data_IF_124011426963
#
_entry.id   IF_124011426963
#
_cell.length_a   1.000
_cell.length_b   1.000
_cell.length_c   1.000
_cell.angle_alpha   90.00
_cell.angle_beta   90.00
_cell.angle_gamma   90.00
#
_symmetry.space_group_name_H-M   'P 1'
#
loop_
_entity.id
_entity.type
_entity.pdbx_description
1 polymer ?
#
# COMPACT_ATOMS: atom_id res chain seq x y z
N UNK A 1 31.72 16.18 54.01
CA UNK A 1 30.58 17.56 53.22
C UNK A 1 29.69 16.87 51.98
N UNK A 2 28.68 16.28 52.28
CA UNK A 2 27.76 15.52 51.13
C UNK A 2 27.37 16.62 50.35
N UNK A 3 27.70 17.14 49.00
CA UNK A 3 26.62 17.66 47.88
C UNK A 3 25.71 16.65 47.32
N UNK A 4 24.62 16.42 47.44
CA UNK A 4 23.08 15.79 46.80
C UNK A 4 23.35 16.90 45.54
N UNK A 5 22.92 15.49 44.31
CA UNK A 5 22.69 16.43 43.33
C UNK A 5 21.20 15.83 42.79
N UNK A 6 20.05 16.81 43.01
CA UNK A 6 18.90 16.70 42.77
C UNK A 6 18.77 16.12 41.00
N UNK A 7 18.27 15.12 40.70
CA UNK A 7 17.95 14.65 39.31
C UNK A 7 16.75 15.07 39.42
N UNK A 8 16.05 15.77 38.32
CA UNK A 8 14.71 16.12 37.88
C UNK A 8 14.24 15.22 36.62
N UNK A 9 13.63 14.75 37.04
CA UNK A 9 12.57 13.71 36.45
C UNK A 9 12.00 14.37 35.70
N UNK A 10 11.76 14.18 34.33
CA UNK A 10 11.18 14.63 32.98
C UNK A 10 10.08 13.93 32.99
N UNK A 11 8.68 14.24 33.10
CA UNK A 11 7.64 13.62 32.94
C UNK A 11 7.36 13.89 31.27
N UNK A 12 6.69 12.76 30.58
CA UNK A 12 6.48 12.49 29.06
C UNK A 12 5.16 13.76 29.03
N UNK A 13 5.48 15.19 28.26
CA UNK A 13 4.89 16.05 27.63
C UNK A 13 3.82 15.07 27.23
N UNK A 14 2.29 16.03 27.68
CA UNK A 14 1.54 15.29 26.87
C UNK A 14 1.37 16.59 26.08
N UNK A 15 1.29 16.72 24.53
CA UNK A 15 1.31 17.70 23.42
C UNK A 15 1.26 16.68 21.83
N UNK A 16 0.13 15.95 22.15
CA UNK A 16 -0.72 15.76 20.82
C UNK A 16 -2.04 15.72 20.72
N UNK A 17 -3.08 16.86 21.59
CA UNK A 17 -4.25 16.75 21.49
C UNK A 17 -4.58 17.96 21.02
N UNK A 18 -3.79 19.13 19.88
CA UNK A 18 -4.72 20.69 19.48
C UNK A 18 -3.99 21.27 18.11
N UNK A 19 -4.41 20.27 17.74
CA UNK A 19 -4.14 20.73 16.16
C UNK A 19 -5.65 20.12 15.38
N UNK A 20 -6.69 20.01 16.26
CA UNK A 20 -7.73 19.31 15.42
C UNK A 20 -8.63 21.03 14.87
N UNK A 21 -8.05 22.07 14.32
CA UNK A 21 -8.94 22.79 13.52
C UNK A 21 -10.20 22.28 13.19
N UNK A 22 -11.17 22.75 13.99
CA UNK A 22 -12.69 23.31 13.42
C UNK A 22 -12.62 23.37 11.98
N UNK A 23 -12.26 22.58 10.64
CA UNK A 23 -12.56 22.79 9.99
C UNK A 23 -14.70 23.28 9.48
N UNK A 24 -14.89 24.51 8.84
CA UNK A 24 -16.34 24.49 8.92
C UNK A 24 -16.94 23.58 8.08
N UNK A 25 -17.88 23.47 8.54
CA UNK A 25 -18.91 21.71 7.80
C UNK A 25 -19.01 21.84 6.35
N UNK A 26 -19.13 23.19 5.74
CA UNK A 26 -19.31 23.54 3.97
C UNK A 26 -17.85 23.14 3.59
N UNK A 27 -16.49 23.08 4.04
CA UNK A 27 -15.35 23.08 2.86
C UNK A 27 -14.84 21.22 3.32
N UNK A 28 -15.14 20.55 3.68
CA UNK A 28 -14.84 19.15 3.91
C UNK A 28 -14.85 18.60 2.66
N UNK A 29 -13.54 18.04 2.11
CA UNK A 29 -13.38 17.22 1.10
C UNK A 29 -13.99 16.06 0.88
N UNK A 30 -14.49 15.78 -0.49
CA UNK A 30 -15.02 14.29 -0.51
C UNK A 30 -13.97 12.96 -0.18
N UNK A 31 -13.02 13.33 -0.12
CA UNK A 31 -11.98 12.24 0.02
C UNK A 31 -11.89 12.10 1.69
N UNK A 32 -12.07 13.37 1.91
CA UNK A 32 -11.59 13.42 4.08
C UNK A 32 -13.12 13.31 4.73
N UNK A 33 -14.01 13.11 3.80
CA UNK A 33 -15.28 12.50 4.69
C UNK A 33 -15.35 11.05 4.04
N UNK A 34 -14.49 10.49 2.81
CA UNK A 34 -14.49 9.41 3.01
C UNK A 34 -13.82 8.08 3.80
N UNK A 35 -12.65 9.32 4.10
CA UNK A 35 -11.39 8.95 4.93
C UNK A 35 -12.37 8.73 6.48
N UNK A 36 -12.60 10.30 7.28
CA UNK A 36 -13.56 10.07 8.80
C UNK A 36 -14.32 8.49 8.27
N UNK A 37 -15.22 8.29 7.51
CA UNK A 37 -16.47 6.80 7.20
C UNK A 37 -15.46 5.87 7.34
N UNK A 38 -14.38 5.64 6.87
CA UNK A 38 -13.70 4.46 6.66
C UNK A 38 -12.79 4.18 7.99
N UNK A 39 -12.15 5.61 8.26
CA UNK A 39 -11.62 5.34 9.76
C UNK A 39 -12.48 4.78 11.01
N UNK A 40 -13.76 5.71 11.13
CA UNK A 40 -14.87 5.00 11.91
C UNK A 40 -15.37 3.43 11.96
N UNK A 41 -15.13 2.94 10.37
CA UNK A 41 -15.52 1.41 10.21
C UNK A 41 -14.53 0.58 10.17
N UNK A 42 -13.16 0.59 10.05
CA UNK A 42 -12.22 -0.21 10.27
C UNK A 42 -11.16 0.31 11.49
N UNK A 43 -11.05 0.98 11.79
CA UNK A 43 -10.11 1.80 12.91
C UNK A 43 -8.96 2.54 12.59
N UNK A 44 -8.29 3.05 13.21
CA UNK A 44 -7.15 4.00 13.01
C UNK A 44 -6.18 2.44 12.84
N UNK A 45 -5.25 3.73 11.69
CA UNK A 45 -3.84 2.13 11.32
C UNK A 45 -2.86 3.10 11.13
N UNK A 46 -1.36 2.48 12.44
CA UNK A 46 -0.25 2.98 12.04
C UNK A 46 0.91 2.04 11.20
N UNK A 47 1.54 2.89 10.34
CA UNK A 47 2.89 2.37 10.22
C UNK A 47 4.02 2.22 11.38
N UNK A 48 4.83 0.81 11.21
CA UNK A 48 6.01 1.40 12.03
C UNK A 48 6.93 0.35 11.14
N UNK A 49 7.56 0.94 9.87
CA UNK A 49 8.60 0.29 9.12
C UNK A 49 9.56 -0.65 10.22
N UNK A 50 9.93 -1.43 9.62
CA UNK A 50 11.46 -2.56 10.49
C UNK A 50 11.75 -2.94 9.86
N UNK A 51 11.52 -3.33 8.70
CA UNK A 51 11.91 -4.24 7.49
C UNK A 51 13.01 -3.74 6.47
N UNK A 52 13.70 -4.62 6.13
CA UNK A 52 14.56 -4.13 4.72
C UNK A 52 13.89 -3.74 3.75
N UNK A 53 13.99 -2.96 2.89
CA UNK A 53 13.46 -2.20 1.85
C UNK A 53 13.41 -3.38 0.37
N UNK A 54 14.69 -4.01 0.23
CA UNK A 54 14.95 -4.68 -0.70
C UNK A 54 14.36 -6.09 -0.21
N UNK A 55 14.41 -6.67 0.83
CA UNK A 55 13.32 -7.65 1.49
C UNK A 55 11.48 -6.96 1.10
N UNK A 56 10.97 -5.95 1.18
CA UNK A 56 9.73 -5.98 0.94
C UNK A 56 9.84 -6.13 -0.31
N UNK A 57 10.54 -5.51 -1.21
CA UNK A 57 10.50 -5.24 -2.35
C UNK A 57 10.18 -6.77 -3.30
N UNK A 58 10.93 -7.78 -2.90
CA UNK A 58 10.82 -8.75 -3.13
C UNK A 58 9.56 -9.67 -2.43
N UNK A 59 8.82 -9.45 -1.36
CA UNK A 59 7.88 -9.96 -0.84
C UNK A 59 6.71 -8.96 -1.65
N UNK A 60 6.62 -8.01 -1.97
CA UNK A 60 5.96 -7.09 -3.08
C UNK A 60 5.55 -7.95 -4.72
N UNK A 61 6.90 -8.31 -5.17
CA UNK A 61 7.12 -9.53 -6.29
C UNK A 61 6.21 -10.43 -6.24
N UNK A 62 6.63 -11.04 -5.10
CA UNK A 62 5.70 -12.56 -5.02
C UNK A 62 4.36 -12.50 -4.33
N UNK A 63 3.81 -11.16 -3.92
CA UNK A 63 2.42 -11.05 -3.85
C UNK A 63 1.82 -11.11 -5.03
N UNK A 64 2.25 -10.27 -6.12
CA UNK A 64 1.38 -10.31 -7.37
C UNK A 64 0.81 -11.48 -7.65
N UNK A 65 -0.75 -11.78 -8.08
CA UNK A 65 -1.10 -12.20 -8.52
C UNK A 65 -1.47 -13.38 -7.69
N UNK A 66 -1.74 -13.50 -6.27
CA UNK A 66 -1.64 -14.59 -5.24
C UNK A 66 -1.81 -14.17 -4.01
N UNK A 67 -2.76 -14.72 -3.50
CA UNK A 67 -2.92 -14.53 -1.77
C UNK A 67 -2.25 -14.29 -0.78
N UNK A 68 -2.53 -13.56 0.36
CA UNK A 68 -1.44 -13.08 1.29
C UNK A 68 -0.92 -14.21 1.91
N UNK A 69 -1.69 -15.33 2.25
CA UNK A 69 -0.62 -16.45 3.10
C UNK A 69 -0.37 -17.19 1.94
N UNK A 70 0.07 -17.27 0.56
CA UNK A 70 0.96 -18.04 -0.18
C UNK A 70 1.86 -17.10 -0.89
N UNK A 71 2.15 -15.68 -0.92
CA UNK A 71 2.81 -15.13 -0.98
C UNK A 71 3.83 -15.38 0.05
N UNK A 72 3.39 -14.87 1.75
CA UNK A 72 4.12 -15.38 2.98
C UNK A 72 4.71 -16.44 2.93
N UNK A 73 4.20 -17.49 2.70
CA UNK A 73 4.49 -19.21 2.30
C UNK A 73 6.02 -19.10 1.28
N UNK A 74 6.13 -18.49 0.47
CA UNK A 74 6.85 -18.36 -0.72
C UNK A 74 7.76 -17.74 -0.54
N UNK A 75 7.94 -16.58 -0.07
CA UNK A 75 8.89 -15.44 0.54
C UNK A 75 9.52 -15.88 1.85
N UNK A 76 9.08 -16.92 2.92
CA UNK A 76 9.71 -17.57 3.71
C UNK A 76 10.61 -18.25 3.52
N UNK A 77 10.02 -19.30 2.38
CA UNK A 77 10.90 -20.62 2.22
C UNK A 77 12.00 -19.87 1.53
N UNK A 78 12.03 -18.85 0.77
CA UNK A 78 12.54 -18.44 -0.39
C UNK A 78 13.74 -17.74 0.23
N UNK A 79 13.80 -17.09 1.70
CA UNK A 79 14.84 -16.46 2.86
C UNK A 79 15.49 -17.58 3.61
N UNK A 80 14.87 -19.02 3.93
CA UNK A 80 15.37 -20.21 4.44
C UNK A 80 16.09 -20.90 3.10
N UNK A 81 15.89 -20.94 2.43
CA UNK A 81 16.92 -21.73 0.84
C UNK A 81 18.32 -20.67 0.70
N UNK A 82 17.80 -19.57 0.76
CA UNK A 82 18.59 -18.54 0.42
C UNK A 82 18.99 -17.20 1.14
N UNK A 83 20.05 -17.66 2.05
CA UNK A 83 20.17 -16.35 3.61
C UNK A 83 20.59 -14.80 2.37
N UNK A 84 20.81 -14.57 1.71
CA UNK A 84 21.85 -13.49 1.23
C UNK A 84 21.35 -13.25 0.01
N UNK A 85 20.73 -12.03 -0.48
CA UNK A 85 20.48 -11.49 -2.08
C UNK A 85 21.45 -12.18 -3.28
N UNK A 86 22.44 -11.84 -2.97
CA UNK A 86 23.80 -12.39 -4.00
C UNK A 86 23.48 -14.33 -4.10
N UNK A 87 23.03 -14.82 -2.92
CA UNK A 87 22.50 -15.98 -3.35
C UNK A 87 21.51 -16.43 -4.46
N UNK A 88 20.33 -15.59 -3.88
CA UNK A 88 18.92 -15.60 -4.58
C UNK A 88 19.23 -15.69 -6.20
N UNK A 89 20.63 -14.32 -6.17
CA UNK A 89 20.83 -13.85 -7.54
C UNK A 89 21.64 -14.67 -8.30
N UNK A 90 22.83 -15.32 -7.75
CA UNK A 90 23.35 -16.63 -8.38
C UNK A 90 22.47 -18.25 -8.71
N UNK A 91 21.50 -18.21 -8.24
CA UNK A 91 20.55 -19.80 -8.06
C UNK A 91 20.26 -19.53 -9.70
N UNK A 92 20.03 -20.86 -9.88
CA UNK A 92 19.28 -21.42 -10.98
C UNK A 92 17.70 -21.05 -11.04
N UNK A 93 17.31 -20.53 -12.22
CA UNK A 93 15.75 -19.64 -12.28
C UNK A 93 14.81 -21.05 -11.80
N UNK A 94 15.33 -22.34 -12.56
CA UNK A 94 14.44 -23.68 -12.20
C UNK A 94 14.30 -24.15 -10.60
N UNK A 95 15.47 -23.92 -9.91
CA UNK A 95 15.23 -24.16 -8.59
C UNK A 95 15.18 -22.93 -7.65
N UNK A 96 15.48 -22.07 -7.96
CA UNK A 96 14.30 -20.57 -7.44
C UNK A 96 12.80 -20.69 -7.62
N UNK A 97 12.67 -21.46 -8.36
CA UNK A 97 10.92 -21.17 -9.08
C UNK A 97 10.68 -22.46 -8.12
N UNK A 98 10.83 -23.67 -8.04
CA UNK A 98 10.71 -24.62 -6.97
C UNK A 98 10.35 -23.98 -5.63
N UNK A 99 11.53 -23.18 -5.06
CA UNK A 99 11.18 -22.76 -4.13
C UNK A 99 10.27 -22.13 -3.77
N UNK A 100 9.81 -20.82 -4.44
CA UNK A 100 8.72 -20.09 -4.46
C UNK A 100 7.48 -20.75 -5.00
N UNK A 101 7.61 -22.09 -5.56
CA UNK A 101 6.22 -22.18 -6.01
C UNK A 101 4.50 -22.05 -5.30
N UNK A 102 4.93 -22.10 -4.00
CA UNK A 102 2.86 -21.91 -3.21
C UNK A 102 2.79 -20.53 -3.61
N UNK A 103 3.97 -19.19 -4.02
CA UNK A 103 3.58 -18.13 -4.31
C UNK A 103 2.97 -17.90 -5.67
N UNK A 104 2.68 -18.78 -6.44
CA UNK A 104 2.04 -19.00 -7.74
C UNK A 104 3.07 -18.22 -9.31
N UNK A 105 2.79 -18.42 -10.34
CA UNK A 105 3.66 -17.61 -11.33
C UNK A 105 5.17 -18.07 -11.18
N UNK A 106 5.68 -18.96 -10.77
CA UNK A 106 6.43 -19.36 -9.83
C UNK A 106 8.05 -18.93 -11.07
N UNK A 107 7.98 -19.89 -12.54
CA UNK A 107 9.36 -19.35 -13.29
C UNK A 107 9.05 -17.84 -13.74
N UNK A 108 7.49 -17.29 -13.41
CA UNK A 108 7.53 -15.57 -13.75
C UNK A 108 8.52 -15.36 -12.82
N UNK A 109 8.20 -15.39 -11.43
CA UNK A 109 8.41 -14.27 -10.16
C UNK A 109 10.10 -15.05 -9.85
N UNK A 110 10.44 -16.40 -10.00
CA UNK A 110 11.61 -16.12 -10.16
C UNK A 110 12.56 -15.13 -10.95
N UNK A 111 12.60 -15.57 -12.48
CA UNK A 111 13.35 -14.75 -13.32
C UNK A 111 12.87 -12.99 -13.19
N UNK A 112 11.98 -12.18 -12.55
CA UNK A 112 11.62 -11.47 -12.32
C UNK A 112 12.32 -10.74 -10.93
N UNK A 113 12.49 -11.66 -10.17
CA UNK A 113 13.70 -11.39 -8.53
C UNK A 113 14.76 -11.19 -9.01
N UNK A 114 15.18 -12.25 -9.71
CA UNK A 114 16.59 -12.17 -10.22
C UNK A 114 16.74 -11.02 -11.58
N UNK A 115 16.34 -10.53 -12.40
CA UNK A 115 16.17 -9.44 -13.49
C UNK A 115 16.33 -8.23 -11.94
N UNK A 116 15.63 -7.91 -11.30
CA UNK A 116 15.43 -7.02 -10.29
C UNK A 116 16.77 -6.69 -9.99
N UNK A 117 17.09 -8.14 -9.05
CA UNK A 117 18.26 -8.01 -8.40
C UNK A 117 19.42 -7.39 -9.33
N UNK A 118 19.69 -8.36 -10.08
CA UNK A 118 20.79 -7.79 -11.15
C UNK A 118 20.87 -6.53 -11.77
N UNK A 119 19.49 -5.93 -11.62
CA UNK A 119 19.31 -4.22 -12.50
C UNK A 119 19.33 -3.90 -11.28
N UNK A 120 19.16 -4.24 -10.13
CA UNK A 120 20.05 -3.28 -8.80
C UNK A 120 21.06 -3.27 -8.70
N UNK A 121 21.97 -4.70 -8.72
CA UNK A 121 23.58 -4.29 -8.42
C UNK A 121 24.29 -3.69 -9.32
N UNK A 122 23.62 -3.56 -10.42
CA UNK A 122 24.48 -2.75 -12.06
C UNK A 122 24.19 -1.74 -11.60
N UNK A 123 23.03 -0.60 -11.20
CA UNK A 123 23.09 0.17 -10.77
C UNK A 123 23.65 1.34 -10.22
N UNK A 124 24.05 0.65 -8.48
CA UNK A 124 24.31 0.77 -7.21
C UNK A 124 25.97 0.29 -7.09
N UNK A 125 25.84 -1.04 -7.74
CA UNK A 125 26.89 -2.02 -7.27
C UNK A 125 26.40 -2.88 -6.18
N UNK A 126 25.38 -2.80 -5.17
CA UNK A 126 25.34 -3.41 -3.89
C UNK A 126 23.41 -3.85 -4.20
N UNK A 127 23.57 -4.63 -3.21
CA UNK A 127 22.12 -5.23 -2.92
C UNK A 127 21.02 -4.68 -1.72
N UNK A 128 20.64 -3.60 -1.96
CA UNK A 128 20.49 -2.99 -1.13
C UNK A 128 19.16 -1.77 -1.48
N UNK A 129 18.59 -0.85 -0.92
CA UNK A 129 17.55 0.44 -1.37
C UNK A 129 17.75 1.69 -0.34
N UNK A 130 19.13 1.89 0.02
CA UNK A 130 19.17 2.41 1.24
C UNK A 130 19.69 4.05 0.05
N UNK A 131 20.19 4.13 -1.09
CA UNK A 131 19.77 5.63 -1.91
C UNK A 131 18.53 5.84 -1.68
N UNK A 132 17.60 5.55 -1.42
CA UNK A 132 16.37 6.15 -1.50
C UNK A 132 15.81 6.84 -0.43
N UNK A 133 16.32 6.75 0.60
CA UNK A 133 16.52 7.66 1.77
C UNK A 133 16.53 8.95 1.81
N UNK A 134 18.21 9.45 0.92
CA UNK A 134 18.16 11.05 0.07
C UNK A 134 17.20 11.39 -0.92
N UNK A 135 16.21 10.59 -1.62
CA UNK A 135 15.51 11.05 -2.61
C UNK A 135 14.02 11.82 -2.45
N UNK A 136 13.88 12.46 -3.29
CA UNK A 136 12.24 13.11 -2.70
C UNK A 136 11.54 11.90 -3.28
N UNK A 137 10.31 12.03 -2.94
CA UNK A 137 9.04 10.97 -2.97
C UNK A 137 8.83 10.71 -4.63
N UNK A 138 8.73 11.76 -4.99
CA UNK A 138 8.93 11.62 -6.40
C UNK A 138 9.96 10.69 -7.38
N UNK A 139 10.71 11.28 -6.87
CA UNK A 139 12.47 10.71 -7.31
C UNK A 139 12.29 9.31 -6.63
N UNK A 140 12.20 8.56 -5.76
CA UNK A 140 12.38 7.24 -4.96
C UNK A 140 11.06 6.55 -6.44
N UNK A 141 10.02 7.18 -6.30
CA UNK A 141 9.10 6.30 -7.51
C UNK A 141 10.01 6.31 -8.24
N UNK A 142 10.09 6.94 -9.06
CA UNK A 142 10.92 7.25 -10.66
C UNK A 142 11.77 6.22 -10.79
N UNK A 143 12.52 6.37 -9.77
CA UNK A 143 13.88 5.22 -9.74
C UNK A 143 12.85 3.43 -9.59
N UNK A 144 12.55 3.59 -8.66
CA UNK A 144 11.75 2.32 -8.62
C UNK A 144 11.56 1.48 -9.46
N UNK A 145 10.84 2.28 -10.51
CA UNK A 145 10.15 1.54 -11.59
C UNK A 145 11.12 1.76 -12.73
N UNK A 146 12.43 1.89 -12.51
CA UNK A 146 13.29 1.16 -13.82
C UNK A 146 13.27 -0.05 -13.29
N UNK A 147 13.81 -0.64 -12.14
CA UNK A 147 13.70 -1.81 -11.88
C UNK A 147 12.41 -2.96 -12.81
N UNK A 148 12.80 -4.07 -13.43
CA UNK A 148 12.43 -4.91 -13.99
C UNK A 148 11.05 -5.53 -12.76
N UNK A 149 10.02 -5.74 -13.39
CA UNK A 149 8.75 -5.78 -13.28
C UNK A 149 8.21 -4.91 -12.05
N UNK A 150 8.99 -3.80 -11.35
CA UNK A 150 7.92 -2.53 -10.72
C UNK A 150 7.53 -1.82 -11.15
N UNK A 151 6.52 -1.91 -10.90
CA UNK A 151 5.62 -1.21 -11.43
C UNK A 151 4.69 0.17 -10.30
N UNK A 152 4.42 1.16 -10.87
CA UNK A 152 3.80 1.99 -9.55
C UNK A 152 2.86 1.38 -8.36
N UNK A 153 2.29 0.54 -8.55
CA UNK A 153 1.43 -0.12 -6.87
C UNK A 153 2.91 -0.79 -6.59
N UNK A 154 3.88 -1.64 -6.76
CA UNK A 154 5.28 -2.17 -6.51
C UNK A 154 5.83 -1.18 -5.87
N UNK A 155 6.26 0.11 -6.48
CA UNK A 155 7.38 0.99 -5.55
C UNK A 155 6.51 1.84 -4.79
N UNK A 156 5.54 2.16 -5.39
CA UNK A 156 4.45 2.99 -3.87
C UNK A 156 4.45 1.69 -2.78
N UNK A 157 4.54 0.41 -2.86
CA UNK A 157 3.87 -0.52 -1.76
C UNK A 157 5.92 -0.51 -0.67
N UNK A 158 6.45 -0.48 -1.43
CA UNK A 158 8.35 -0.42 -0.85
C UNK A 158 8.07 0.88 0.12
N UNK A 159 7.51 2.03 -0.76
CA UNK A 159 8.01 3.36 0.04
C UNK A 159 7.07 3.68 1.17
N UNK A 160 5.66 3.16 1.03
CA UNK A 160 4.48 3.16 1.63
C UNK A 160 5.00 2.17 3.27
N UNK A 161 5.34 1.36 2.90
CA UNK A 161 5.33 0.06 3.95
C UNK A 161 6.96 -0.52 4.94
N UNK A 162 7.88 -0.25 3.92
CA UNK A 162 8.97 -0.17 4.08
C UNK A 162 9.77 0.45 4.28
N UNK A 163 9.50 1.95 4.11
CA UNK A 163 10.20 3.07 4.02
C UNK A 163 9.35 4.14 4.86
N UNK A 164 8.02 4.11 5.35
CA UNK A 164 7.21 4.75 5.62
C UNK A 164 6.62 6.12 5.23
N UNK A 165 6.97 6.14 3.78
CA UNK A 165 7.09 7.50 3.22
C UNK A 165 5.47 7.39 1.93
N UNK A 166 4.97 8.39 1.99
CA UNK A 166 3.76 8.22 1.90
C UNK A 166 3.31 8.52 0.83
N UNK A 167 3.76 7.54 -0.09
CA UNK A 167 3.37 6.82 -1.40
C UNK A 167 2.02 6.14 -1.33
N UNK A 168 0.96 6.17 -2.17
CA UNK A 168 -0.06 5.73 -2.30
C UNK A 168 -0.08 4.52 -3.29
N UNK A 169 -0.42 3.23 -2.74
CA UNK A 169 -1.06 2.15 -3.69
C UNK A 169 -2.30 1.82 -4.27
N UNK A 170 -2.09 1.60 -5.25
CA UNK A 170 -3.70 1.61 -6.00
C UNK A 170 -3.40 0.35 -6.45
N UNK A 171 -4.17 -0.35 -5.75
CA UNK A 171 -4.74 -1.99 -5.92
C UNK A 171 -5.76 -2.25 -6.58
N UNK A 172 -6.13 -3.26 -7.13
CA UNK A 172 -7.55 -3.37 -7.81
C UNK A 172 -8.82 -2.97 -6.76
N UNK A 173 -8.81 -3.44 -5.50
CA UNK A 173 -9.69 -2.82 -4.88
C UNK A 173 -9.64 -1.39 -4.45
N UNK A 174 -8.81 -0.43 -3.84
CA UNK A 174 -8.70 1.06 -4.22
C UNK A 174 -8.91 1.65 -5.49
N UNK A 175 -8.66 0.88 -6.64
CA UNK A 175 -8.52 1.84 -7.90
C UNK A 175 -10.42 1.71 -8.06
N UNK A 176 -11.21 0.09 -8.10
CA UNK A 176 -12.24 0.41 -7.83
C UNK A 176 -13.09 0.90 -7.12
N UNK A 177 -12.95 0.82 -5.89
CA UNK A 177 -13.83 2.00 -4.66
C UNK A 177 -13.92 3.90 -5.46
N UNK A 178 -12.26 4.06 -5.31
CA UNK A 178 -11.98 5.40 -6.14
C UNK A 178 -13.11 5.41 -7.12
N UNK A 179 -13.12 4.97 -8.29
CA UNK A 179 -14.32 4.95 -9.39
C UNK A 179 -15.58 4.85 -8.72
N UNK A 180 -16.09 4.06 -8.02
CA UNK A 180 -17.56 4.03 -7.59
C UNK A 180 -18.26 5.09 -6.73
N UNK A 181 -16.98 5.74 -5.76
CA UNK A 181 -17.29 6.94 -5.06
C UNK A 181 -17.08 8.06 -6.04
N UNK A 182 -16.42 8.41 -6.97
CA UNK A 182 -16.25 9.16 -7.84
C UNK A 182 -14.96 9.97 -7.46
N UNK A 183 -13.74 9.44 -6.55
CA UNK A 183 -12.96 10.34 -6.23
C UNK A 183 -12.08 10.35 -7.68
N UNK A 184 -12.06 9.62 -8.66
CA UNK A 184 -11.46 9.63 -10.01
C UNK A 184 -12.16 9.35 -11.11
N UNK A 185 -12.30 10.56 -12.35
CA UNK A 185 -12.80 10.24 -13.28
C UNK A 185 -13.09 8.67 -13.74
N UNK A 186 -13.99 8.64 -14.70
CA UNK A 186 -14.85 6.78 -15.53
C UNK A 186 -13.47 6.65 -16.04
N UNK A 187 -13.01 7.69 -16.81
CA UNK A 187 -11.66 7.22 -17.89
C UNK A 187 -10.26 7.22 -16.97
N UNK A 188 -9.99 7.56 -16.44
CA UNK A 188 -8.75 7.73 -15.88
C UNK A 188 -8.38 6.18 -15.56
N UNK A 189 -7.08 6.04 -16.04
CA UNK A 189 -6.38 4.74 -15.73
C UNK A 189 -5.68 3.94 -14.47
N UNK A 190 -5.27 2.90 -14.18
CA UNK A 190 -4.89 2.58 -13.12
C UNK A 190 -3.79 3.87 -12.49
N UNK A 191 -2.82 3.81 -13.95
CA UNK A 191 -1.45 4.38 -13.25
C UNK A 191 -1.67 5.86 -12.82
N UNK A 192 -2.69 6.65 -13.67
CA UNK A 192 -2.79 8.28 -13.32
C UNK A 192 -4.01 8.42 -12.51
N UNK A 193 -4.38 7.08 -11.55
CA UNK A 193 -5.20 7.06 -10.16
C UNK A 193 -3.93 6.76 -9.07
N UNK A 194 -3.00 6.88 -9.11
CA UNK A 194 -1.65 6.97 -8.15
C UNK A 194 -1.76 8.28 -7.79
N UNK A 195 -1.46 8.96 -8.88
CA UNK A 195 -1.08 10.71 -8.61
C UNK A 195 -2.69 11.46 -8.43
N UNK A 196 -3.64 10.85 -9.02
CA UNK A 196 -5.00 11.80 -8.46
C UNK A 196 -5.24 11.72 -7.33
N UNK A 197 -5.42 9.99 -6.58
CA UNK A 197 -5.64 10.15 -5.30
C UNK A 197 -4.84 10.45 -4.26
N UNK A 198 -3.44 9.99 -4.74
CA UNK A 198 -2.45 10.47 -3.88
C UNK A 198 -2.86 12.39 -3.64
N UNK A 199 -2.88 13.36 -4.59
CA UNK A 199 -2.86 15.15 -4.24
C UNK A 199 -4.08 14.87 -3.55
N UNK A 200 -4.83 14.39 -2.92
CA UNK A 200 -6.34 14.27 -2.28
C UNK A 200 -6.01 14.18 -1.07
N UNK A 201 -5.01 13.81 -0.20
CA UNK A 201 -4.42 13.00 0.52
C UNK A 201 -3.80 13.87 1.58
N UNK A 202 -3.44 13.96 2.81
CA UNK A 202 -2.38 14.31 3.75
C UNK A 202 -1.92 13.09 3.45
N UNK A 203 -0.48 13.64 3.81
CA UNK A 203 0.81 12.55 4.04
C UNK A 203 0.24 11.42 5.27
N UNK A 204 -0.13 11.53 6.58
CA UNK A 204 0.15 11.16 7.46
C UNK A 204 -1.36 10.04 6.88
N UNK A 205 -2.40 10.16 6.58
CA UNK A 205 -3.71 9.69 5.77
C UNK A 205 -2.99 8.30 4.82
N UNK A 206 -2.22 8.70 4.39
CA UNK A 206 -2.04 7.36 3.13
C UNK A 206 -1.45 6.30 3.31
N UNK A 207 -1.59 5.99 4.19
CA UNK A 207 -1.29 4.71 5.30
C UNK A 207 -2.53 4.02 5.68
N UNK A 208 -3.31 4.88 6.39
CA UNK A 208 -4.42 4.27 7.13
C UNK A 208 -5.43 4.21 5.71
N UNK A 209 -5.62 5.28 5.04
CA UNK A 209 -6.36 5.22 3.53
C UNK A 209 -6.21 4.39 2.76
N UNK A 210 -5.05 3.68 2.61
CA UNK A 210 -4.84 2.14 1.38
C UNK A 210 -5.44 1.20 2.34
N UNK A 211 -5.36 1.09 3.68
CA UNK A 211 -5.23 -0.10 4.13
C UNK A 211 -7.08 -0.30 4.58
N UNK A 212 -7.79 0.95 4.86
CA UNK A 212 -9.52 0.81 5.30
C UNK A 212 -9.64 0.68 3.80
N UNK A 213 -9.51 1.00 2.75
CA UNK A 213 -10.07 1.22 1.05
C UNK A 213 -9.82 -0.65 0.91
N UNK A 214 -8.55 -1.20 1.01
CA UNK A 214 -8.57 -2.63 1.09
C UNK A 214 -9.77 -3.44 1.63
N UNK A 215 -9.75 -3.13 3.20
CA UNK A 215 -10.77 -3.62 3.87
C UNK A 215 -12.02 -3.97 3.53
N UNK A 216 -12.04 -2.37 3.01
CA UNK A 216 -13.50 -2.07 2.40
C UNK A 216 -14.01 -2.94 1.13
N UNK A 217 -13.36 -2.97 0.49
CA UNK A 217 -12.76 -3.94 -0.97
C UNK A 217 -13.13 -5.25 -0.91
N UNK A 218 -12.39 -5.90 0.33
CA UNK A 218 -12.59 -7.33 0.26
C UNK A 218 -14.31 -7.23 1.02
N UNK A 219 -14.24 -6.61 1.81
CA UNK A 219 -15.54 -7.11 2.84
C UNK A 219 -16.94 -6.65 2.37
N UNK A 220 -17.22 -5.45 1.76
CA UNK A 220 -18.10 -4.73 1.24
C UNK A 220 -17.81 -4.12 -0.24
N UNK A 221 -17.37 -3.54 -0.21
CA UNK A 221 -17.69 -3.07 -1.94
C UNK A 221 -17.21 -3.93 -2.67
N UNK A 222 -17.09 -5.65 -2.68
CA UNK A 222 -17.08 -6.85 -3.49
C UNK A 222 -16.98 -5.99 -5.22
N UNK A 223 -16.39 -6.70 -6.20
CA UNK A 223 -16.26 -7.44 -7.56
C UNK A 223 -17.22 -8.40 -7.45
N UNK A 224 -17.94 -8.84 -8.14
CA UNK A 224 -19.00 -8.11 -9.25
C UNK A 224 -20.10 -7.27 -8.56
N UNK A 225 -20.35 -7.88 -7.30
CA UNK A 225 -21.61 -7.35 -6.47
C UNK A 225 -21.34 -6.78 -5.10
N UNK A 226 -21.28 -5.75 -5.04
CA UNK A 226 -21.01 -4.97 -3.49
C UNK A 226 -22.37 -4.83 -2.69
N UNK A 227 -21.95 -4.93 -1.09
CA UNK A 227 -22.93 -5.16 -0.18
C UNK A 227 -23.51 -3.68 0.17
N UNK A 228 -24.06 -2.75 -1.01
CA UNK A 228 -24.26 -1.56 -0.59
C UNK A 228 -25.61 -1.01 0.63
N UNK A 229 -26.09 -2.43 1.35
CA UNK A 229 -26.94 -2.14 2.65
C UNK A 229 -25.81 -2.25 3.86
N UNK A 230 -24.25 -2.80 3.61
CA UNK A 230 -23.64 -2.42 4.79
C UNK A 230 -22.96 -1.60 4.83
N UNK A 231 -22.87 -0.80 3.53
CA UNK A 231 -22.01 0.70 3.03
C UNK A 231 -21.78 1.64 3.85
N UNK A 232 -21.08 2.31 4.69
CA UNK A 232 -21.41 3.26 5.40
C UNK A 232 -20.37 4.25 4.41
N UNK A 233 -20.54 4.57 3.17
CA UNK A 233 -19.75 5.19 2.17
C UNK A 233 -21.39 5.50 1.26
N UNK A 234 -22.06 5.08 1.12
CA UNK A 234 -23.67 5.45 0.73
C UNK A 234 -24.40 6.95 0.44
N UNK A 235 -24.17 7.41 1.23
CA UNK A 235 -24.10 9.20 1.43
C UNK A 235 -23.13 10.17 0.93
N UNK A 236 -22.20 9.06 -0.02
CA UNK A 236 -21.21 9.81 -0.76
C UNK A 236 -20.81 8.80 -1.98
N UNK A 237 -21.39 8.14 -2.39
CA UNK A 237 -21.17 7.34 -3.47
C UNK A 237 -22.00 7.29 -4.42
N UNK A 238 -20.88 7.78 -5.90
CA UNK A 238 -21.75 8.48 -7.11
C UNK A 238 -22.32 6.98 -7.38
N UNK A 239 -21.64 6.09 -7.28
CA UNK A 239 -22.30 4.18 -7.78
C UNK A 239 -23.42 4.40 -7.30
N UNK A 240 -23.72 4.57 -6.12
CA UNK A 240 -24.91 4.02 -5.42
C UNK A 240 -26.07 4.98 -5.74
N UNK A 241 -25.47 6.42 -5.77
CA UNK A 241 -26.63 7.70 -5.49
C UNK A 241 -27.03 7.79 -7.32
N UNK A 242 -26.12 7.14 -8.42
CA UNK A 242 -26.68 7.12 -9.70
C UNK A 242 -27.07 5.81 -10.03
N UNK A 243 -27.43 5.37 -9.35
CA UNK A 243 -28.16 4.06 -9.44
C UNK A 243 -30.00 4.55 -8.93
N UNK A 244 -30.37 5.54 -8.56
CA UNK A 244 -31.52 6.07 -7.90
C UNK A 244 -32.18 5.23 -6.21
N UNK A 245 -31.24 5.65 -5.86
CA UNK A 245 -31.06 5.17 -4.24
C UNK A 245 -31.40 3.39 -4.19
N UNK A 246 -31.12 3.06 -5.02
CA UNK A 246 -31.52 1.20 -5.06
C UNK A 246 -30.45 0.62 -4.98
N UNK A 247 -30.44 -0.39 -4.37
CA UNK A 247 -29.25 -1.08 -4.11
C UNK A 247 -28.82 -2.14 -5.76
N UNK A 248 -27.74 -1.98 -6.55
CA UNK A 248 -27.27 -2.89 -7.60
C UNK A 248 -27.93 -4.54 -7.97
N UNK A 249 -28.43 -4.86 -7.23
CA UNK A 249 -29.03 -6.33 -6.68
C UNK A 249 -30.08 -6.09 -7.33
N UNK A 250 -31.26 -5.22 -7.47
CA UNK A 250 -32.22 -5.61 -7.72
C UNK A 250 -32.76 -5.04 -9.19
N UNK A 251 -31.37 -4.66 -10.16
CA UNK A 251 -31.59 -4.37 -11.43
C UNK A 251 -31.06 -5.37 -12.26
N UNK A 252 -30.72 -6.77 -11.60
CA UNK A 252 -30.66 -7.99 -12.22
C UNK A 252 -31.79 -9.22 -12.59
N UNK A 253 -32.80 -8.26 -12.08
CA UNK A 253 -33.83 -8.91 -11.79
C UNK A 253 -35.28 -8.49 -12.61
N UNK A 254 -34.87 -7.30 -13.13
CA UNK A 254 -35.57 -6.58 -14.29
C UNK A 254 -35.20 -6.74 -15.85
#
# INVERSE_FOLDING_TARGET
>A
MATTAHGKEIAPTQTKALHRRTRKASDETKVARVYALLEERYGAKHNTPDGDPLDGLVGTILSQATSDVNSGRAHRALRAAYPTWDAVLAAPEEELADVIRSGGLANLKARRIQETLAALKEAQGALDLALLDDMSLEGALAWLRRLPGVGPKTAACVLLFDLGRPALPVDTHVYRIAKRLGLIGPKVSADRAHVELQAQLEPDQVYEFHLNMIAHGKRVCRAPLPRCAECPLTGVCNYYQGASGSPPQERQKA
#
